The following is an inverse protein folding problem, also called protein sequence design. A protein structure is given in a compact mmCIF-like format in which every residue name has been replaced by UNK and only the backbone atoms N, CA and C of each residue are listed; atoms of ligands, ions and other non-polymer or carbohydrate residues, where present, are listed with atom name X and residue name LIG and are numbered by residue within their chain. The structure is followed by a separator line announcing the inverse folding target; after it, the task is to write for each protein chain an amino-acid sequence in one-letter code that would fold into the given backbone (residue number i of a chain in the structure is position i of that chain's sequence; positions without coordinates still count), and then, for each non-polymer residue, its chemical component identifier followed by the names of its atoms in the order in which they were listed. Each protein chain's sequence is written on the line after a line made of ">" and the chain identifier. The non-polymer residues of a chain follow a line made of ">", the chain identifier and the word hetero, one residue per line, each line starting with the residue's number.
data_IF_645259209735
#
_entry.id   IF_645259209735
#
_cell.length_a   1.000
_cell.length_b   1.000
_cell.length_c   1.000
_cell.angle_alpha   90.00
_cell.angle_beta   90.00
_cell.angle_gamma   90.00
#
_symmetry.space_group_name_H-M   'P 1'
#
loop_
_entity.id
_entity.type
_entity.pdbx_description
1 polymer ?
#
# COMPACT_ATOMS: atom_id res chain seq x y z
N UNK A 1 22.14 -16.93 -25.98
CA UNK A 1 21.70 -15.71 -25.86
C UNK A 1 21.57 -16.00 -24.17
N UNK A 2 22.28 -14.62 -23.13
CA UNK A 2 22.49 -15.02 -21.85
C UNK A 2 20.72 -14.89 -21.26
N UNK A 3 20.79 -15.15 -20.20
CA UNK A 3 19.75 -14.79 -19.36
C UNK A 3 20.07 -13.70 -18.38
N UNK A 4 18.77 -12.34 -19.12
CA UNK A 4 18.83 -11.53 -18.10
C UNK A 4 18.23 -12.03 -16.57
N UNK A 5 18.31 -11.06 -15.67
CA UNK A 5 17.86 -11.84 -14.44
C UNK A 5 16.58 -11.06 -14.81
N UNK A 6 16.27 -9.35 -14.79
CA UNK A 6 15.32 -8.63 -14.74
C UNK A 6 15.74 -7.92 -15.94
N UNK A 7 14.35 -7.01 -16.04
CA UNK A 7 14.14 -6.12 -17.61
C UNK A 7 13.22 -4.91 -16.40
N UNK A 8 13.99 -3.77 -17.24
CA UNK A 8 12.70 -2.72 -16.61
C UNK A 8 12.51 -2.23 -17.87
N UNK A 9 11.14 -1.64 -18.10
CA UNK A 9 10.48 -1.31 -19.39
C UNK A 9 9.41 -0.43 -19.53
N UNK A 10 9.00 0.60 -20.30
CA UNK A 10 7.77 0.66 -20.24
C UNK A 10 6.60 -0.01 -20.60
N UNK A 11 5.07 0.60 -20.78
CA UNK A 11 4.29 -0.52 -21.39
C UNK A 11 4.41 -0.56 -22.76
N UNK A 12 4.93 -0.18 -23.28
CA UNK A 12 5.47 -0.39 -24.73
C UNK A 12 6.25 -1.69 -25.17
N UNK A 13 6.75 -1.90 -24.21
CA UNK A 13 8.19 -3.72 -24.21
C UNK A 13 6.66 -4.29 -23.95
N UNK A 14 5.82 -4.14 -23.66
CA UNK A 14 4.37 -5.47 -23.22
C UNK A 14 4.41 -5.97 -24.63
N UNK A 15 3.97 -5.42 -25.30
CA UNK A 15 3.38 -5.92 -26.57
C UNK A 15 4.35 -6.86 -27.26
N UNK A 16 4.01 -8.24 -27.42
CA UNK A 16 5.14 -9.24 -28.21
C UNK A 16 6.15 -10.13 -27.33
N UNK A 17 6.16 -9.75 -26.01
CA UNK A 17 7.04 -10.83 -25.23
C UNK A 17 6.19 -11.68 -24.65
N UNK A 18 6.63 -12.71 -24.99
CA UNK A 18 6.00 -14.26 -25.00
C UNK A 18 7.02 -14.82 -24.00
N UNK A 19 7.42 -14.77 -23.01
CA UNK A 19 8.16 -15.51 -22.00
C UNK A 19 7.68 -16.12 -21.03
N UNK A 20 7.81 -17.50 -21.16
CA UNK A 20 7.08 -18.15 -19.98
C UNK A 20 7.86 -18.46 -18.63
N UNK A 21 8.62 -17.89 -18.37
CA UNK A 21 9.80 -18.07 -17.51
C UNK A 21 9.68 -16.96 -16.98
N UNK A 22 9.04 -15.83 -16.72
CA UNK A 22 8.59 -14.49 -15.45
C UNK A 22 8.43 -15.45 -14.27
N UNK A 23 8.78 -14.53 -13.29
CA UNK A 23 8.53 -15.02 -11.80
C UNK A 23 7.64 -14.21 -11.21
N UNK A 24 8.04 -13.10 -11.29
CA UNK A 24 7.39 -11.34 -10.92
C UNK A 24 7.77 -10.40 -12.23
N UNK A 25 6.06 -9.72 -11.59
CA UNK A 25 6.24 -8.20 -12.40
C UNK A 25 5.63 -7.59 -11.32
N UNK A 26 6.92 -6.38 -11.16
CA UNK A 26 6.87 -5.09 -10.43
C UNK A 26 6.79 -3.72 -11.32
N UNK A 27 5.33 -3.23 -10.62
CA UNK A 27 5.06 -2.07 -11.04
C UNK A 27 5.15 -0.95 -9.98
N UNK A 28 6.17 0.16 -10.85
CA UNK A 28 6.68 1.06 -9.88
C UNK A 28 6.31 2.73 -10.05
N UNK A 29 4.84 2.18 -10.57
CA UNK A 29 3.80 3.59 -10.96
C UNK A 29 2.20 3.28 -10.90
N UNK A 30 1.49 3.84 -10.59
CA UNK A 30 0.18 2.86 -10.63
C UNK A 30 -0.17 2.75 -11.91
N UNK A 31 -0.78 1.87 -12.66
CA UNK A 31 -1.18 1.53 -14.10
C UNK A 31 -2.61 2.84 -14.45
N UNK A 32 -2.86 2.70 -15.80
CA UNK A 32 -3.90 3.77 -15.95
C UNK A 32 -5.21 3.03 -15.97
N UNK A 33 -5.22 1.78 -15.53
CA UNK A 33 -6.57 1.39 -15.27
C UNK A 33 -6.47 -0.38 -15.00
N UNK A 34 -7.24 -1.09 -14.14
CA UNK A 34 -7.69 -2.33 -14.21
C UNK A 34 -7.11 -2.94 -14.91
N UNK A 35 -7.83 -2.92 -16.09
CA UNK A 35 -7.45 -3.99 -17.76
C UNK A 35 -6.09 -4.00 -17.68
N UNK A 36 -4.95 -2.37 -18.21
CA UNK A 36 -3.17 -2.20 -18.23
C UNK A 36 -2.85 -3.13 -16.90
N UNK A 37 -3.45 -3.38 -15.48
CA UNK A 37 -2.37 -4.10 -14.87
C UNK A 37 -2.66 -5.24 -15.17
N UNK A 38 -3.97 -6.10 -15.42
CA UNK A 38 -4.44 -7.34 -15.44
C UNK A 38 -3.46 -8.22 -15.97
N UNK A 39 -3.43 -7.17 -17.67
CA UNK A 39 -2.81 -7.49 -19.00
C UNK A 39 -1.20 -7.97 -18.53
N UNK A 40 -0.55 -6.71 -17.68
CA UNK A 40 0.71 -6.89 -17.56
C UNK A 40 1.14 -7.74 -16.27
N UNK A 41 0.63 -7.74 -15.18
CA UNK A 41 0.79 -8.71 -14.61
C UNK A 41 0.40 -10.24 -15.21
N UNK A 42 -0.57 -10.50 -15.91
CA UNK A 42 -1.12 -11.79 -16.73
C UNK A 42 0.41 -12.38 -17.54
N UNK A 43 1.49 -11.79 -17.46
CA UNK A 43 2.97 -12.24 -18.00
C UNK A 43 3.67 -12.85 -17.22
N UNK A 44 3.38 -12.83 -15.78
CA UNK A 44 3.87 -13.76 -15.12
C UNK A 44 3.09 -15.07 -14.89
N UNK A 45 3.96 -16.19 -14.73
CA UNK A 45 3.28 -17.41 -14.57
C UNK A 45 3.28 -18.13 -15.42
N UNK A 46 3.40 -17.87 -17.07
CA UNK A 46 2.55 -18.67 -17.80
C UNK A 46 3.31 -19.89 -18.63
N UNK A 47 4.23 -20.49 -17.08
CA UNK A 47 4.79 -21.81 -17.09
C UNK A 47 4.12 -22.56 -16.10
N UNK A 48 3.04 -22.17 -15.74
CA UNK A 48 2.15 -22.67 -14.62
C UNK A 48 2.65 -22.50 -13.49
N UNK A 49 4.15 -22.15 -13.00
CA UNK A 49 4.63 -21.95 -11.62
C UNK A 49 3.99 -20.92 -10.86
N UNK A 50 4.46 -20.60 -9.63
CA UNK A 50 3.89 -19.88 -8.61
C UNK A 50 5.00 -18.13 -9.21
N UNK A 51 3.91 -17.10 -9.39
CA UNK A 51 4.39 -15.97 -9.94
C UNK A 51 3.63 -14.98 -9.21
N UNK A 52 4.45 -13.87 -8.92
CA UNK A 52 4.33 -12.56 -8.07
C UNK A 52 3.87 -11.27 -8.75
N UNK A 53 2.83 -10.65 -8.10
CA UNK A 53 2.47 -9.70 -9.37
C UNK A 53 2.66 -8.47 -7.64
N UNK A 54 3.86 -7.25 -8.20
CA UNK A 54 3.45 -6.24 -6.58
C UNK A 54 3.33 -5.01 -7.29
N UNK A 55 2.50 -4.23 -6.93
CA UNK A 55 2.52 -2.61 -7.17
C UNK A 55 2.94 -1.87 -6.39
N UNK A 56 3.68 -1.28 -6.42
CA UNK A 56 4.41 -0.07 -6.03
C UNK A 56 3.74 1.23 -6.66
N UNK A 57 3.10 2.31 -5.23
CA UNK A 57 2.60 3.02 -5.66
C UNK A 57 2.22 4.27 -4.85
N UNK A 58 2.42 5.82 -5.10
CA UNK A 58 2.16 6.56 -4.44
C UNK A 58 1.13 8.05 -4.96
N UNK A 59 0.64 9.03 -4.18
CA UNK A 59 -0.16 9.95 -4.61
C UNK A 59 0.04 10.87 -5.94
N UNK A 60 1.93 11.23 -5.99
CA UNK A 60 2.55 11.64 -7.06
C UNK A 60 1.98 10.90 -8.38
N UNK A 61 2.17 9.72 -8.24
CA UNK A 61 1.74 8.76 -9.48
C UNK A 61 0.26 9.07 -9.83
N UNK A 62 -0.51 9.16 -9.07
CA UNK A 62 -1.85 9.79 -9.51
C UNK A 62 -1.81 11.07 -9.92
N UNK A 63 -1.20 12.18 -9.41
CA UNK A 63 -1.32 13.60 -9.70
C UNK A 63 -0.76 13.03 -11.23
N UNK A 64 0.14 12.62 -11.07
CA UNK A 64 1.32 12.56 -12.95
C UNK A 64 0.04 12.13 -13.68
N UNK A 65 -0.70 10.95 -13.21
CA UNK A 65 -1.69 9.99 -14.46
C UNK A 65 -2.46 11.10 -14.68
N UNK A 66 -3.21 11.85 -13.79
CA UNK A 66 -4.44 12.76 -13.61
C UNK A 66 -3.72 14.05 -15.30
N UNK A 67 -2.96 14.19 -14.05
CA UNK A 67 -2.59 14.98 -15.33
C UNK A 67 -1.65 14.91 -16.76
N UNK A 68 -1.37 13.54 -16.59
CA UNK A 68 -1.60 13.31 -18.56
C UNK A 68 -2.59 12.77 -19.17
N UNK A 69 -3.87 12.29 -18.65
CA UNK A 69 -5.04 12.42 -18.83
C UNK A 69 -6.00 14.12 -19.05
N UNK A 70 -5.57 15.00 -18.22
CA UNK A 70 -6.05 16.17 -18.89
C UNK A 70 -5.23 16.65 -19.75
N UNK A 71 -3.61 16.34 -20.16
CA UNK A 71 -2.90 17.30 -20.72
C UNK A 71 -3.62 17.55 -22.31
N UNK A 72 -3.64 18.28 -23.22
CA UNK A 72 -3.83 17.98 -24.73
C UNK A 72 -2.82 17.11 -25.46
N UNK A 73 -3.53 16.22 -25.63
CA UNK A 73 -2.79 15.41 -27.29
C UNK A 73 -2.14 16.15 -28.12
N UNK A 74 -0.93 16.09 -28.16
CA UNK A 74 0.20 16.27 -29.65
C UNK A 74 0.62 15.08 -29.86
N UNK A 75 0.69 15.56 -31.67
CA UNK A 75 1.61 14.34 -32.13
C UNK A 75 2.87 13.95 -31.69
N UNK A 76 3.49 13.32 -32.78
CA UNK A 76 5.11 12.99 -32.15
C UNK A 76 5.66 14.29 -33.09
N UNK A 77 5.09 14.98 -33.21
CA UNK A 77 5.54 16.42 -34.11
C UNK A 77 5.28 17.89 -33.21
N UNK A 78 4.97 17.44 -31.89
CA UNK A 78 4.73 18.45 -31.08
C UNK A 78 3.15 19.44 -31.68
N UNK A 79 2.66 19.02 -32.57
CA UNK A 79 1.56 19.81 -33.54
C UNK A 79 0.12 19.64 -32.49
N UNK A 80 -0.78 20.44 -32.08
CA UNK A 80 -2.31 19.99 -31.71
C UNK A 80 -2.77 18.57 -32.71
N UNK A 81 -3.24 17.84 -32.33
CA UNK A 81 -3.42 16.63 -32.64
C UNK A 81 -4.82 16.57 -33.69
N UNK A 82 -5.53 16.01 -34.27
CA UNK A 82 -6.33 16.37 -35.03
C UNK A 82 -7.83 16.93 -34.17
N UNK A 83 -8.34 17.93 -34.65
CA UNK A 83 -9.15 18.41 -33.47
C UNK A 83 -10.58 18.00 -33.33
N UNK A 84 -10.46 16.51 -32.35
CA UNK A 84 -11.58 16.01 -32.04
C UNK A 84 -12.81 16.92 -31.55
N UNK A 85 -14.15 16.54 -31.39
CA UNK A 85 -15.10 17.24 -31.39
C UNK A 85 -14.95 17.67 -29.42
N UNK A 86 -14.58 18.79 -29.24
CA UNK A 86 -14.94 18.92 -27.39
C UNK A 86 -15.50 17.93 -26.51
N UNK A 87 -16.56 17.73 -27.07
CA UNK A 87 -17.76 16.61 -26.43
C UNK A 87 -16.93 15.47 -26.22
N UNK A 88 -16.83 15.09 -27.42
CA UNK A 88 -16.10 13.57 -27.25
C UNK A 88 -14.81 13.52 -26.60
N UNK A 89 -14.21 14.39 -26.57
CA UNK A 89 -13.05 14.62 -26.06
C UNK A 89 -13.19 14.51 -24.41
N UNK A 90 -14.09 15.62 -24.23
CA UNK A 90 -14.51 15.24 -22.76
C UNK A 90 -15.55 14.03 -22.09
N UNK A 91 -15.53 13.32 -22.73
CA UNK A 91 -16.50 11.88 -22.61
C UNK A 91 -15.54 11.06 -22.50
N UNK A 92 -14.01 11.38 -23.67
CA UNK A 92 -12.86 10.05 -23.16
C UNK A 92 -12.06 11.13 -21.91
N UNK A 93 -11.76 11.94 -21.34
CA UNK A 93 -11.25 12.03 -20.62
C UNK A 93 -11.90 11.85 -19.11
N UNK A 94 -13.19 12.00 -18.93
CA UNK A 94 -13.84 11.32 -18.01
C UNK A 94 -14.00 9.82 -17.82
N UNK A 95 -13.73 9.05 -19.05
CA UNK A 95 -13.13 7.56 -18.81
C UNK A 95 -12.23 7.48 -18.28
N UNK A 96 -11.43 8.07 -18.98
CA UNK A 96 -9.78 7.86 -18.34
C UNK A 96 -9.81 7.79 -16.71
N UNK A 97 -10.23 9.01 -16.22
CA UNK A 97 -10.39 9.51 -14.76
C UNK A 97 -11.13 8.48 -13.96
N UNK A 98 -12.49 7.64 -14.56
CA UNK A 98 -13.13 6.57 -13.85
C UNK A 98 -12.22 5.15 -14.09
N UNK A 99 -11.46 5.13 -15.22
CA UNK A 99 -10.84 4.05 -15.02
C UNK A 99 -9.51 4.29 -13.77
N UNK A 100 -8.76 5.20 -13.89
CA UNK A 100 -7.57 5.61 -13.01
C UNK A 100 -8.16 5.98 -11.54
N UNK A 101 -9.39 5.82 -11.24
CA UNK A 101 -10.33 6.06 -9.72
C UNK A 101 -10.38 4.56 -9.51
N UNK A 102 -10.81 3.72 -10.35
CA UNK A 102 -10.99 2.36 -10.14
C UNK A 102 -9.77 1.24 -9.64
N UNK A 103 -8.51 1.39 -10.69
CA UNK A 103 -7.30 0.58 -10.26
C UNK A 103 -6.78 1.40 -8.36
N UNK A 104 -6.86 2.78 -8.82
CA UNK A 104 -6.74 3.49 -6.96
C UNK A 104 -7.61 2.86 -6.36
N UNK A 105 -8.83 2.71 -6.06
CA UNK A 105 -9.56 2.17 -5.51
C UNK A 105 -9.58 0.35 -4.99
N UNK A 106 -8.81 -0.56 -5.97
CA UNK A 106 -8.29 -1.37 -6.26
C UNK A 106 -6.55 -1.70 -5.05
N UNK A 107 -5.92 -0.63 -5.69
CA UNK A 107 -4.93 -0.58 -4.86
C UNK A 107 -5.14 -0.12 -3.82
N UNK A 108 -6.15 0.38 -2.97
CA UNK A 108 -6.75 0.76 -1.65
C UNK A 108 -7.24 -0.03 -0.74
N UNK A 109 -7.79 -0.94 -1.93
CA UNK A 109 -8.53 -2.05 -0.92
C UNK A 109 -8.00 -3.03 -0.07
N UNK A 110 -8.72 -3.42 1.65
CA UNK A 110 -8.51 -4.27 2.15
C UNK A 110 -8.90 -5.52 1.88
N UNK A 111 -10.28 -5.71 0.83
CA UNK A 111 -10.89 -6.73 0.11
C UNK A 111 -9.62 -7.70 -0.66
N UNK A 112 -10.04 -8.93 -0.70
CA UNK A 112 -9.50 -9.87 -1.25
C UNK A 112 -9.00 -9.45 -3.13
N UNK A 113 -7.76 -9.02 -3.09
CA UNK A 113 -7.34 -8.41 -3.98
C UNK A 113 -7.34 -9.24 -5.92
N UNK A 114 -7.26 -10.67 -5.15
CA UNK A 114 -7.61 -11.38 -6.21
C UNK A 114 -9.23 -11.24 -6.97
N UNK A 115 -9.97 -11.00 -5.94
CA UNK A 115 -11.16 -11.61 -5.84
C UNK A 115 -12.02 -10.64 -6.41
N UNK A 116 -11.53 -9.18 -6.14
CA UNK A 116 -11.17 -7.92 -6.49
C UNK A 116 -11.03 -7.68 -8.07
N UNK A 117 -10.70 -8.32 -8.87
CA UNK A 117 -9.97 -8.40 -10.07
C UNK A 117 -10.84 -9.08 -10.62
N UNK A 118 -11.22 -10.64 -10.65
CA UNK A 118 -12.14 -11.50 -10.91
C UNK A 118 -13.61 -10.75 -11.24
N UNK A 119 -13.84 -10.07 -9.92
CA UNK A 119 -15.48 -9.70 -9.74
C UNK A 119 -15.30 -8.17 -11.05
N UNK A 120 -14.41 -7.57 -11.06
CA UNK A 120 -14.38 -6.90 -12.01
C UNK A 120 -14.64 -7.22 -13.47
N UNK A 121 -13.78 -8.29 -13.86
CA UNK A 121 -14.25 -8.73 -15.02
C UNK A 121 -15.89 -10.31 -15.48
N UNK A 122 -16.14 -9.85 -14.05
CA UNK A 122 -17.12 -10.62 -13.91
C UNK A 122 -17.23 -12.19 -14.30
N UNK A 123 -15.56 -12.44 -13.55
CA UNK A 123 -15.70 -14.17 -13.44
C UNK A 123 -16.72 -14.16 -11.53
N UNK A 124 -17.39 -15.38 -11.84
CA UNK A 124 -18.67 -16.19 -10.89
C UNK A 124 -17.70 -16.85 -10.45
N UNK A 125 -16.41 -16.80 -10.47
CA UNK A 125 -15.63 -18.06 -9.75
C UNK A 125 -14.88 -17.48 -8.39
N UNK A 126 -15.00 -15.93 -8.19
CA UNK A 126 -14.20 -15.28 -7.39
C UNK A 126 -14.59 -14.88 -6.06
N UNK A 127 -13.27 -16.60 -5.74
CA UNK A 127 -13.81 -16.80 -3.70
C UNK A 127 -12.93 -15.97 -2.81
N UNK A 128 -13.71 -15.70 -1.99
CA UNK A 128 -12.91 -14.78 -0.72
C UNK A 128 -12.66 -15.37 0.73
N UNK A 129 -12.06 -15.47 1.25
CA UNK A 129 -10.61 -15.60 1.28
C UNK A 129 -9.87 -16.16 0.23
N UNK A 130 -9.08 -15.99 -0.53
CA UNK A 130 -8.61 -16.39 -1.94
C UNK A 130 -6.91 -17.45 -1.52
N UNK A 131 -6.38 -17.31 -0.41
CA UNK A 131 -5.24 -17.45 0.71
C UNK A 131 -3.94 -17.35 -0.36
N UNK A 132 -3.80 -16.33 -1.00
CA UNK A 132 -2.89 -15.99 -2.07
C UNK A 132 -2.74 -15.09 -2.42
N UNK A 133 -3.35 -14.02 -2.24
CA UNK A 133 -3.13 -12.31 -2.55
C UNK A 133 -2.49 -11.69 -1.24
N UNK A 134 -1.86 -10.62 -1.03
CA UNK A 134 -1.23 -9.86 -0.07
C UNK A 134 -2.41 -9.59 0.99
N UNK A 135 -3.35 -9.12 0.59
CA UNK A 135 -4.62 -9.24 1.90
C UNK A 135 -5.40 -10.29 2.36
N UNK A 136 -5.27 -11.44 1.37
CA UNK A 136 -5.84 -13.23 2.85
C UNK A 136 -4.80 -13.62 2.94
N UNK A 137 -3.41 -13.34 2.65
CA UNK A 137 -2.16 -14.12 3.30
C UNK A 137 -2.42 -13.79 4.95
N UNK A 138 -1.87 -14.46 5.66
CA UNK A 138 -1.68 -14.14 7.21
C UNK A 138 -0.26 -13.69 7.07
N UNK A 139 0.37 -12.77 7.05
CA UNK A 139 1.85 -12.85 7.15
C UNK A 139 2.13 -12.51 9.08
N UNK A 140 3.49 -13.12 9.49
CA UNK A 140 3.71 -12.63 10.39
C UNK A 140 4.46 -11.55 10.70
N UNK A 141 4.17 -11.09 11.50
CA UNK A 141 4.44 -9.54 11.77
C UNK A 141 6.28 -9.67 11.78
N UNK A 142 6.44 -8.59 10.68
CA UNK A 142 8.05 -8.14 10.71
C UNK A 142 8.44 -7.46 12.00
N UNK A 143 9.96 -7.31 12.26
CA UNK A 143 10.23 -6.75 13.95
C UNK A 143 9.75 -5.47 13.65
N UNK A 144 9.49 -4.81 12.69
CA UNK A 144 9.59 -3.33 12.87
C UNK A 144 8.12 -3.23 13.44
N UNK A 145 6.60 -4.12 12.59
CA UNK A 145 5.38 -4.42 12.95
C UNK A 145 5.02 -4.84 14.56
N UNK A 146 6.20 -5.35 14.71
CA UNK A 146 5.85 -5.73 16.20
C UNK A 146 6.32 -4.72 16.97
N UNK A 147 7.35 -3.98 16.90
CA UNK A 147 7.86 -2.89 17.71
C UNK A 147 6.74 -1.60 17.85
N UNK A 148 5.79 -1.49 16.08
CA UNK A 148 5.16 -0.34 16.35
C UNK A 148 3.67 -0.94 16.41
N UNK A 149 3.52 -2.02 16.52
CA UNK A 149 2.05 -2.42 17.29
C UNK A 149 2.45 -2.35 18.82
N UNK A 150 3.54 -2.63 19.57
CA UNK A 150 4.25 -2.76 21.30
C UNK A 150 4.09 -0.98 20.98
N UNK A 151 4.89 -0.04 20.49
CA UNK A 151 4.67 1.15 20.58
C UNK A 151 3.37 1.81 21.15
N UNK A 152 2.45 1.56 20.06
CA UNK A 152 0.97 2.10 19.89
C UNK A 152 0.55 1.63 21.30
N UNK A 153 0.31 -0.01 21.94
CA UNK A 153 -0.28 -0.82 23.21
C UNK A 153 0.41 -0.13 24.20
N UNK A 154 1.72 0.61 24.21
CA UNK A 154 2.59 1.17 25.34
C UNK A 154 1.97 2.79 25.75
N UNK A 155 1.25 3.07 24.41
CA UNK A 155 0.91 4.63 24.01
C UNK A 155 -0.11 4.86 25.38
N UNK A 156 -0.94 3.81 24.34
CA UNK A 156 -2.05 3.19 24.96
C UNK A 156 -2.28 3.04 26.58
N UNK A 157 -1.34 2.64 27.75
CA UNK A 157 -0.77 2.32 28.87
C UNK A 157 -0.68 3.34 29.46
N UNK A 158 0.40 4.17 28.37
CA UNK A 158 1.29 5.10 29.54
C UNK A 158 0.13 6.44 29.63
N UNK A 159 -0.78 6.41 28.67
CA UNK A 159 -2.05 7.30 28.54
C UNK A 159 -2.82 7.22 30.09
N UNK A 160 -3.31 6.09 30.68
CA UNK A 160 -3.95 6.15 31.75
C UNK A 160 -5.29 5.10 31.29
N UNK A 161 -5.16 4.66 29.89
CA UNK A 161 -6.26 4.16 29.50
C UNK A 161 -7.74 4.30 29.11
N UNK A 162 -7.60 5.74 29.02
CA UNK A 162 -8.95 7.07 29.51
C UNK A 162 -8.98 8.07 28.46
N UNK A 163 -7.99 7.76 27.24
CA UNK A 163 -8.73 8.25 26.08
C UNK A 163 -9.32 7.32 24.91
N UNK A 164 -9.80 8.14 24.08
CA UNK A 164 -10.20 7.42 23.04
C UNK A 164 -9.28 7.39 21.81
N UNK A 165 -9.69 7.09 20.48
CA UNK A 165 -9.02 6.80 19.05
C UNK A 165 -7.87 8.14 18.90
N UNK A 166 -9.06 9.05 18.30
CA UNK A 166 -8.21 10.50 18.17
C UNK A 166 -7.59 11.06 18.81
N UNK A 167 -7.47 10.89 20.56
CA UNK A 167 -6.38 11.71 21.03
C UNK A 167 -5.29 10.85 21.69
N UNK A 168 -5.53 9.28 21.25
CA UNK A 168 -4.05 8.15 21.23
C UNK A 168 -3.23 8.60 19.82
N UNK A 169 -4.04 8.23 18.56
CA UNK A 169 -3.41 8.96 17.28
C UNK A 169 -2.68 10.24 17.32
N UNK A 170 -3.42 11.05 17.81
CA UNK A 170 -2.71 12.55 17.46
C UNK A 170 -1.22 12.66 18.76
N UNK A 171 -1.73 12.17 19.94
CA UNK A 171 -0.13 11.99 20.81
C UNK A 171 0.76 11.19 20.29
N UNK A 172 0.49 9.73 19.70
CA UNK A 172 1.40 9.21 18.99
C UNK A 172 2.01 9.39 17.44
N UNK A 173 1.86 10.74 17.08
CA UNK A 173 2.30 11.42 15.94
C UNK A 173 2.98 12.63 16.22
N UNK A 174 2.43 13.05 17.57
CA UNK A 174 2.97 14.28 18.25
C UNK A 174 2.46 15.80 17.83
N UNK A 175 1.23 15.38 17.64
CA UNK A 175 0.29 16.54 17.04
C UNK A 175 -0.63 16.97 18.19
N UNK A 176 0.11 18.27 19.17
CA UNK A 176 -0.09 18.55 20.09
C UNK A 176 -1.25 19.80 20.45
N UNK A 177 -1.80 19.90 19.15
CA UNK A 177 -3.03 21.25 18.91
C UNK A 177 -4.05 21.17 20.06
N UNK A 178 -4.87 19.63 20.24
CA UNK A 178 -5.99 19.48 21.28
C UNK A 178 -5.87 18.63 22.03
N UNK A 179 -4.31 18.34 22.51
CA UNK A 179 -4.24 17.44 23.48
C UNK A 179 -3.96 18.28 25.03
N UNK A 180 -4.56 17.59 26.06
CA UNK A 180 -4.71 17.63 27.46
C UNK A 180 -2.94 17.73 27.65
N UNK A 181 -2.58 18.50 28.98
CA UNK A 181 -1.31 19.15 29.17
C UNK A 181 -0.70 17.45 29.26
N UNK A 182 -0.79 17.08 30.33
CA UNK A 182 -0.89 15.29 30.84
C UNK A 182 -0.75 14.89 29.73
N UNK A 183 -1.28 14.52 28.71
CA UNK A 183 -0.76 13.76 27.76
C UNK A 183 -0.10 14.34 26.66
N UNK A 184 0.14 15.39 26.64
CA UNK A 184 1.45 16.06 25.70
C UNK A 184 2.53 16.00 26.60
N UNK A 185 2.53 16.01 27.43
CA UNK A 185 4.15 15.25 28.15
C UNK A 185 4.83 14.38 28.12
N UNK A 186 4.05 13.08 27.69
CA UNK A 186 4.26 11.83 28.01
C UNK A 186 5.32 11.31 26.91
N UNK A 187 6.30 10.75 27.72
CA UNK A 187 7.26 10.35 26.62
C UNK A 187 7.01 9.76 25.32
N UNK A 188 6.29 9.23 25.25
CA UNK A 188 5.14 8.37 24.03
C UNK A 188 4.74 9.53 22.93
N UNK A 189 4.82 10.68 23.31
CA UNK A 189 4.20 11.75 22.46
C UNK A 189 5.20 12.35 21.62
N UNK A 190 4.94 11.90 19.96
CA UNK A 190 5.89 11.92 18.75
C UNK A 190 6.79 10.81 18.51
N UNK A 191 6.06 9.72 19.61
CA UNK A 191 7.43 8.40 19.53
C UNK A 191 7.23 7.86 18.07
N UNK A 192 5.75 8.02 17.34
CA UNK A 192 5.40 7.97 15.80
C UNK A 192 5.40 8.97 15.05
N UNK A 193 6.13 9.75 15.01
CA UNK A 193 5.57 11.08 14.56
C UNK A 193 5.73 10.70 12.84
N UNK A 194 6.52 9.62 12.11
CA UNK A 194 6.74 9.38 11.00
C UNK A 194 5.82 8.71 10.31
N UNK A 195 4.79 7.93 10.97
CA UNK A 195 3.20 7.35 10.73
C UNK A 195 2.84 8.13 10.19
N UNK A 196 1.40 7.78 9.37
CA UNK A 196 0.83 8.77 8.76
C UNK A 196 -0.97 8.33 9.75
N UNK A 197 -1.10 8.94 10.13
CA UNK A 197 -2.25 8.52 11.22
C UNK A 197 -2.99 7.37 10.93
N UNK A 198 -3.24 7.78 9.33
CA UNK A 198 -4.16 6.59 9.12
C UNK A 198 -3.74 5.43 9.34
N UNK A 199 -2.46 5.10 9.06
CA UNK A 199 -1.99 3.74 9.52
C UNK A 199 -2.15 3.17 11.00
N UNK A 200 -2.30 4.09 11.68
CA UNK A 200 -1.84 4.00 13.07
C UNK A 200 -3.54 3.32 13.70
N UNK A 201 -4.48 4.44 12.94
CA UNK A 201 -6.13 3.49 12.76
C UNK A 201 -5.64 2.26 12.33
N UNK A 202 -5.56 2.43 11.53
CA UNK A 202 -5.40 0.41 10.70
C UNK A 202 -4.82 -0.36 12.02
N UNK A 203 -3.83 0.12 12.63
CA UNK A 203 -3.26 -1.04 13.85
C UNK A 203 -4.17 -0.89 14.92
N UNK A 204 -4.79 -0.14 15.58
CA UNK A 204 -6.00 0.07 16.34
C UNK A 204 -7.13 -1.08 16.30
N UNK A 205 -7.22 -0.58 14.65
CA UNK A 205 -8.25 -1.67 14.11
C UNK A 205 -7.90 -3.44 14.29
N UNK A 206 -6.68 -3.38 13.55
CA UNK A 206 -6.05 -4.40 14.12
C UNK A 206 -6.24 -5.25 15.64
N UNK A 207 -6.04 -4.51 16.16
CA UNK A 207 -5.21 -4.58 17.81
C UNK A 207 -6.84 -5.08 18.86
N UNK A 208 -7.86 -3.91 18.03
CA UNK A 208 -9.37 -4.45 18.77
C UNK A 208 -9.49 -5.50 17.99
N UNK A 209 -9.47 -5.72 16.93
CA UNK A 209 -10.19 -7.56 16.41
C UNK A 209 -9.36 -8.41 16.74
N UNK A 210 -8.26 -8.33 17.22
CA UNK A 210 -7.53 -9.59 18.03
C UNK A 210 -7.88 -9.42 19.32
N UNK A 211 -8.16 -8.56 19.77
CA UNK A 211 -8.39 -8.62 21.44
C UNK A 211 -7.63 -7.97 22.12
N UNK A 212 -6.55 -7.58 21.94
CA UNK A 212 -5.57 -7.04 22.50
C UNK A 212 -6.01 -5.22 23.35
N UNK A 213 -7.19 -4.31 22.19
CA UNK A 213 -7.65 -3.44 23.03
C UNK A 213 -9.14 -3.70 23.27
N UNK A 214 -9.55 -3.52 24.56
CA UNK A 214 -11.17 -2.90 24.58
C UNK A 214 -11.12 -1.63 24.41
N UNK A 215 -12.53 -1.42 23.82
CA UNK A 215 -12.88 0.05 23.57
C UNK A 215 -14.21 -0.19 24.68
N UNK A 216 -14.61 1.16 25.22
CA UNK A 216 -15.87 1.66 25.99
C UNK A 216 -17.47 1.80 25.06
N UNK A 217 -18.33 1.32 25.70
CA UNK A 217 -19.29 1.93 24.79
C UNK A 217 -19.85 3.01 25.14
N UNK A 218 -19.70 3.80 26.08
CA UNK A 218 -19.75 4.96 26.44
C UNK A 218 -19.40 5.77 24.71
N UNK A 219 -19.69 7.21 25.18
CA UNK A 219 -19.78 8.55 23.94
C UNK A 219 -18.05 8.63 23.87
N UNK A 220 -17.28 8.26 24.75
CA UNK A 220 -15.88 8.33 24.77
C UNK A 220 -15.02 7.51 24.30
N UNK A 221 -15.52 6.16 23.95
CA UNK A 221 -15.02 5.00 23.29
C UNK A 221 -13.66 4.63 23.63
N UNK A 222 -13.19 5.01 25.10
CA UNK A 222 -12.16 4.62 26.18
C UNK A 222 -11.39 3.32 25.33
N UNK A 223 -9.92 4.07 24.82
CA UNK A 223 -9.06 2.57 24.60
C UNK A 223 -8.61 1.74 26.17
N UNK A 224 -8.40 0.86 26.02
CA UNK A 224 -7.60 0.03 27.08
C UNK A 224 -7.16 -1.49 27.12
N UNK A 225 -6.02 -1.71 27.44
CA UNK A 225 -5.82 -2.46 27.55
C UNK A 225 -5.90 -4.05 28.02
N UNK A 226 -6.38 -4.74 27.38
CA UNK A 226 -6.57 -6.26 27.81
C UNK A 226 -5.63 -7.26 28.41
N UNK A 227 -5.72 -8.67 28.97
CA UNK A 227 -4.09 -9.20 29.75
C UNK A 227 -3.51 -9.70 28.25
N UNK A 228 -4.03 -9.99 27.37
CA UNK A 228 -3.65 -10.82 26.03
C UNK A 228 -2.87 -9.16 25.41
N UNK A 229 -3.26 -7.95 25.20
CA UNK A 229 -2.85 -6.88 24.98
C UNK A 229 -1.68 -6.75 26.00
N UNK A 230 -1.65 -6.78 27.19
CA UNK A 230 -0.11 -6.26 28.14
C UNK A 230 0.60 -7.46 27.26
N UNK A 231 0.15 -8.65 27.37
CA UNK A 231 1.56 -9.77 27.06
C UNK A 231 1.96 -9.59 25.99
N UNK A 232 1.29 -9.16 24.30
CA UNK A 232 2.02 -8.47 23.24
C UNK A 232 3.04 -7.59 23.71
N UNK A 233 2.05 -5.89 24.50
CA UNK A 233 2.84 -5.09 24.87
C UNK A 233 4.26 -5.14 25.28
N UNK A 234 4.58 -6.20 26.14
CA UNK A 234 5.49 -6.62 26.94
C UNK A 234 6.80 -8.03 26.44
N UNK A 235 5.73 -8.23 24.95
CA UNK A 235 6.79 -9.12 24.07
C UNK A 235 6.63 -10.60 24.71
N UNK A 236 6.15 -10.84 25.72
CA UNK A 236 5.83 -12.42 25.43
C UNK A 236 4.78 -12.91 25.13
N UNK A 237 3.96 -12.56 24.66
CA UNK A 237 3.41 -13.51 23.54
C UNK A 237 3.29 -12.62 21.84
N UNK A 238 3.03 -13.67 21.24
CA UNK A 238 2.88 -13.12 19.09
C UNK A 238 1.34 -12.25 19.25
N UNK A 239 1.41 -11.35 18.41
CA UNK A 239 0.56 -10.91 17.82
C UNK A 239 -0.39 -12.17 16.63
N UNK A 240 -1.48 -12.30 17.12
CA UNK A 240 -1.96 -13.65 16.83
C UNK A 240 -3.38 -13.07 15.36
N UNK A 241 -3.52 -12.20 15.50
CA UNK A 241 -4.43 -11.12 14.29
C UNK A 241 -3.79 -11.19 13.20
N UNK A 242 -4.56 -10.42 12.12
CA UNK A 242 -4.18 -10.04 10.76
C UNK A 242 -3.74 -8.55 11.11
N UNK A 243 -2.25 -8.13 10.67
CA UNK A 243 -1.96 -7.14 10.01
C UNK A 243 -2.47 -6.35 9.20
N UNK A 244 -2.72 -5.05 9.63
CA UNK A 244 -3.77 -4.18 8.63
C UNK A 244 -2.80 -4.17 7.08
N UNK A 245 -3.48 -4.12 6.56
CA UNK A 245 -2.91 -4.12 4.88
C UNK A 245 -2.14 -2.83 5.01
N UNK A 246 -0.70 -2.76 4.95
CA UNK A 246 0.33 -1.69 4.99
C UNK A 246 0.33 -0.77 3.27
N UNK A 247 -0.27 0.46 3.74
CA UNK A 247 -0.08 1.42 2.82
C UNK A 247 1.00 2.25 3.07
N UNK A 248 2.56 1.45 2.38
CA UNK A 248 3.28 2.41 3.08
C UNK A 248 3.45 3.40 1.61
N UNK A 249 3.35 4.82 1.60
CA UNK A 249 3.87 6.25 1.04
C UNK A 249 5.31 5.88 1.10
N UNK A 250 5.32 5.70 0.24
CA UNK A 250 7.26 5.45 0.19
C UNK A 250 7.32 7.32 -0.92
N UNK A 251 8.38 7.47 0.30
CA UNK A 251 9.02 9.10 -0.17
C UNK A 251 9.63 9.16 -1.92
N UNK A 252 8.84 9.02 -2.87
CA UNK A 252 9.27 9.11 -3.82
C UNK A 252 10.50 9.53 -4.34
N UNK A 253 10.83 10.75 -3.75
CA UNK A 253 11.80 11.51 -4.30
C UNK A 253 13.54 10.94 -4.03
N UNK A 254 13.76 9.96 -3.21
CA UNK A 254 15.15 9.19 -3.10
C UNK A 254 15.50 8.53 -4.27
N UNK A 255 14.17 7.60 -4.50
CA UNK A 255 13.90 6.51 -5.43
C UNK A 255 14.11 7.06 -6.49
N UNK A 256 13.84 7.97 -7.15
CA UNK A 256 14.22 8.46 -8.76
C UNK A 256 14.86 8.98 -9.25
N UNK A 257 15.59 9.79 -8.26
CA UNK A 257 17.02 9.90 -8.28
C UNK A 257 17.87 8.85 -8.22
N UNK A 258 18.39 7.82 -7.51
CA UNK A 258 19.05 6.64 -8.04
C UNK A 258 18.95 6.24 -9.29
N UNK A 259 17.87 6.17 -9.26
CA UNK A 259 17.19 5.42 -10.86
C UNK A 259 17.95 5.87 -11.85
N UNK A 260 17.90 7.05 -12.41
CA UNK A 260 18.20 8.39 -12.98
C UNK A 260 19.64 8.60 -13.61
N UNK A 261 20.81 7.56 -12.92
CA UNK A 261 21.94 7.98 -13.56
C UNK A 261 22.82 6.46 -12.99
N UNK A 262 22.14 5.85 -12.41
CA UNK A 262 23.06 4.33 -11.80
C UNK A 262 22.48 3.40 -12.76
N UNK A 263 23.46 2.62 -13.35
CA UNK A 263 23.31 1.40 -13.96
C UNK A 263 23.30 0.11 -12.66
N UNK A 264 21.53 0.36 -12.59
CA UNK A 264 21.07 -1.12 -11.38
C UNK A 264 22.48 -2.45 -11.41
N UNK A 265 23.63 -2.35 -10.83
CA UNK A 265 24.18 -3.66 -10.41
C UNK A 265 23.17 -4.54 -10.11
N UNK A 266 23.81 -6.57 -10.31
CA UNK A 266 23.08 -7.46 -10.27
C UNK A 266 22.98 -7.64 -8.54
N UNK A 267 23.91 -7.10 -7.72
CA UNK A 267 23.70 -6.95 -6.60
C UNK A 267 22.47 -6.31 -5.65
N UNK A 268 22.62 -4.94 -6.56
CA UNK A 268 21.43 -4.12 -5.80
C UNK A 268 19.76 -4.48 -6.27
N UNK A 269 19.69 -5.30 -7.69
CA UNK A 269 18.37 -5.71 -8.12
C UNK A 269 17.90 -7.04 -7.81
N UNK A 270 19.13 -7.81 -7.13
CA UNK A 270 18.98 -8.60 -6.21
C UNK A 270 18.68 -8.87 -4.60
N UNK A 271 19.14 -7.73 -4.70
CA UNK A 271 18.36 -6.88 -2.86
C UNK A 271 16.99 -6.43 -3.26
N UNK A 272 16.83 -6.17 -3.91
CA UNK A 272 15.34 -5.12 -3.96
C UNK A 272 14.60 -6.21 -4.60
N UNK A 273 14.56 -7.47 -5.09
CA UNK A 273 13.98 -9.25 -5.46
C UNK A 273 13.84 -9.52 -4.41
N UNK A 274 15.36 -9.85 -3.69
CA UNK A 274 14.77 -10.81 -2.49
C UNK A 274 14.46 -10.04 -0.92
N UNK A 275 14.71 -8.84 -0.99
CA UNK A 275 14.34 -8.13 -0.25
C UNK A 275 12.24 -7.73 -0.66
N UNK A 276 12.02 -8.52 0.19
CA UNK A 276 9.88 -8.40 0.35
C UNK A 276 9.66 -6.87 1.07
N UNK A 277 11.09 -6.47 1.31
CA UNK A 277 10.90 -5.18 2.38
C UNK A 277 11.83 -4.56 2.63
N UNK A 278 11.58 -3.32 1.13
CA UNK A 278 13.08 -2.33 0.94
C UNK A 278 13.33 -1.61 2.15
N UNK A 279 14.41 -1.82 2.76
CA UNK A 279 14.96 -1.00 3.68
C UNK A 279 14.60 0.52 4.35
N UNK A 280 14.52 0.88 5.20
CA UNK A 280 14.00 2.54 5.49
C UNK A 280 15.16 3.16 5.31
N UNK A 281 15.22 4.37 4.77
CA UNK A 281 15.74 5.65 5.16
C UNK A 281 16.36 5.66 6.50
#
# INVERSE_FOLDING_TARGET
>A
AGSLPAVCATNAFGMGIDRPDVDAVVHFAIPGSVEAYYQEIGRAGRDGRPATATLLWDQADIATRKFLIDSPRRDKAGRPGHTVDPAEAARRKALEHAKLARIVDYADSSACLRATILRYFGDAAAREPCDACGNCRPHALDEYERQLLRKILSGIARAGERFGRRRIVAMLVGDTSDLPVDLARLSTTGLLRHEPPDSLDGWLDAAIVAELISVTTDKYRTLSLTAKGREVMAGRAAFDGTAPVRRRRFAYGHWKVRLRGARVDEATLAELLAAPRIPRP
#
